data_IF_984250142538
#
_entry.id   IF_984250142538
#
_cell.length_a   1.000
_cell.length_b   1.000
_cell.length_c   1.000
_cell.angle_alpha   90.00
_cell.angle_beta   90.00
_cell.angle_gamma   90.00
#
_symmetry.space_group_name_H-M   'P 1'
#
loop_
_entity.id
_entity.type
_entity.pdbx_description
1 polymer ?
#
# COMPACT_ATOMS: atom_id res chain seq x y z
N UNK A 1 -27.96 -7.43 22.54
CA UNK A 1 -29.11 -6.54 22.26
C UNK A 1 -28.06 -5.37 22.68
N UNK A 2 -28.11 -4.61 21.13
CA UNK A 2 -27.90 -3.25 21.11
C UNK A 2 -28.06 -2.12 22.21
N UNK A 3 -27.35 -1.14 22.51
CA UNK A 3 -28.16 -0.27 23.31
C UNK A 3 -28.35 1.05 22.10
N UNK A 4 -29.24 1.69 22.47
CA UNK A 4 -29.37 2.98 21.90
C UNK A 4 -27.84 3.86 21.10
N UNK A 5 -26.98 3.38 22.22
CA UNK A 5 -25.59 4.27 22.03
C UNK A 5 -25.08 3.28 20.87
N UNK A 6 -25.23 2.55 21.07
CA UNK A 6 -24.87 1.43 19.82
C UNK A 6 -24.89 1.24 18.35
N UNK A 7 -26.72 1.55 18.64
CA UNK A 7 -27.52 1.91 17.29
C UNK A 7 -26.96 3.28 16.90
N UNK A 8 -26.77 4.12 17.48
CA UNK A 8 -25.94 5.47 16.64
C UNK A 8 -24.37 5.55 16.51
N UNK A 9 -23.95 4.59 16.55
CA UNK A 9 -22.73 4.18 16.43
C UNK A 9 -22.52 3.49 15.11
N UNK A 10 -23.17 2.73 15.38
CA UNK A 10 -23.50 1.80 13.87
C UNK A 10 -23.86 2.75 12.69
N UNK A 11 -24.66 3.21 13.19
CA UNK A 11 -25.06 3.98 11.97
C UNK A 11 -23.98 5.36 11.60
N UNK A 12 -23.73 5.82 12.86
CA UNK A 12 -22.53 6.82 12.59
C UNK A 12 -21.37 6.42 11.52
N UNK A 13 -21.40 4.82 11.43
CA UNK A 13 -20.15 4.12 10.29
C UNK A 13 -20.73 3.78 8.71
N UNK A 14 -21.90 4.42 8.93
CA UNK A 14 -23.03 4.25 7.36
C UNK A 14 -23.05 2.66 7.27
N UNK A 15 -22.99 1.66 8.61
CA UNK A 15 -23.24 0.19 8.58
C UNK A 15 -25.00 0.26 9.20
N UNK A 16 -25.19 -0.95 8.96
CA UNK A 16 -26.71 -1.47 9.40
C UNK A 16 -26.42 -2.53 11.10
N UNK A 17 -27.78 -2.62 11.59
CA UNK A 17 -27.17 -3.84 12.67
C UNK A 17 -27.51 -5.40 12.34
N UNK A 18 -28.28 -5.51 10.84
CA UNK A 18 -28.18 -7.09 10.61
C UNK A 18 -26.17 -7.36 9.67
N UNK A 19 -25.88 -6.05 9.12
CA UNK A 19 -23.93 -6.27 8.39
C UNK A 19 -23.74 -6.43 9.77
N UNK A 20 -23.54 -5.93 11.33
CA UNK A 20 -22.87 -6.12 12.77
C UNK A 20 -23.16 -7.68 13.07
N UNK A 21 -24.40 -8.05 12.68
CA UNK A 21 -24.80 -9.42 13.54
C UNK A 21 -23.95 -10.31 12.49
N UNK A 22 -23.81 -10.09 10.85
CA UNK A 22 -23.39 -11.12 10.21
C UNK A 22 -21.81 -10.95 10.61
N UNK A 23 -21.23 -9.92 10.82
CA UNK A 23 -19.79 -9.89 10.96
C UNK A 23 -19.67 -10.58 12.35
N UNK A 24 -20.54 -10.45 13.73
CA UNK A 24 -19.88 -11.54 14.53
C UNK A 24 -20.90 -13.07 14.58
N UNK A 25 -21.25 -13.00 13.54
CA UNK A 25 -21.52 -14.50 12.98
C UNK A 25 -20.18 -15.32 11.98
N UNK A 26 -19.45 -14.57 11.07
CA UNK A 26 -18.81 -14.70 10.97
C UNK A 26 -17.05 -14.94 11.69
N UNK A 27 -17.19 -14.11 12.59
CA UNK A 27 -15.61 -13.91 13.49
C UNK A 27 -16.20 -15.29 14.41
N UNK A 28 -17.45 -15.28 14.73
CA UNK A 28 -17.26 -16.91 16.01
C UNK A 28 -17.33 -18.59 14.80
N UNK A 29 -17.72 -18.18 13.51
CA UNK A 29 -17.68 -19.16 12.68
C UNK A 29 -16.42 -19.79 12.37
N UNK A 30 -15.83 -18.77 12.40
CA UNK A 30 -14.15 -18.63 11.79
C UNK A 30 -14.66 -18.70 10.22
N UNK A 31 -13.74 -18.55 9.73
CA UNK A 31 -13.50 -18.93 7.95
C UNK A 31 -13.66 -19.93 7.62
N UNK A 32 -14.25 -20.53 6.45
CA UNK A 32 -14.24 -21.62 5.82
C UNK A 32 -12.77 -21.80 4.80
N UNK A 33 -12.29 -22.76 5.23
CA UNK A 33 -11.15 -23.30 4.55
C UNK A 33 -11.34 -23.41 3.00
N UNK A 34 -11.01 -22.44 2.13
CA UNK A 34 -10.59 -22.65 0.59
C UNK A 34 -10.43 -23.96 0.01
N UNK A 35 -11.53 -24.84 -0.50
CA UNK A 35 -10.92 -26.10 -1.26
C UNK A 35 -10.39 -25.80 -2.81
N UNK A 36 -8.85 -26.24 -1.78
CA UNK A 36 -7.89 -25.48 -2.79
C UNK A 36 -7.89 -27.41 -3.79
N UNK A 37 -7.83 -27.59 -5.09
CA UNK A 37 -7.10 -28.73 -5.85
C UNK A 37 -6.07 -29.23 -5.97
N UNK A 38 -5.34 -28.08 -6.54
CA UNK A 38 -3.89 -28.59 -6.72
C UNK A 38 -3.19 -26.93 -6.15
N UNK A 39 -1.27 -27.23 -5.90
CA UNK A 39 -0.66 -25.73 -6.44
C UNK A 39 -1.21 -25.33 -7.69
N UNK A 40 -0.80 -23.84 -8.30
CA UNK A 40 -0.88 -23.71 -9.39
C UNK A 40 0.62 -23.83 -10.13
N UNK A 41 0.97 -24.31 -11.09
CA UNK A 41 2.77 -24.60 -12.13
C UNK A 41 2.51 -24.06 -12.93
N UNK A 42 3.66 -24.40 -14.16
CA UNK A 42 3.80 -23.55 -15.19
C UNK A 42 3.14 -24.33 -15.95
N UNK A 43 2.43 -24.25 -16.80
CA UNK A 43 1.40 -24.65 -17.87
C UNK A 43 0.49 -25.16 -17.14
N UNK A 44 0.24 -24.83 -15.85
CA UNK A 44 -1.23 -25.49 -15.00
C UNK A 44 -1.93 -24.29 -14.19
N UNK A 45 -2.05 -23.10 -14.87
CA UNK A 45 -2.55 -22.15 -14.07
C UNK A 45 -1.62 -21.06 -13.48
N UNK A 46 -0.24 -21.12 -14.40
CA UNK A 46 1.03 -20.44 -14.50
C UNK A 46 1.21 -20.02 -15.76
N UNK A 47 0.95 -18.69 -16.86
CA UNK A 47 1.53 -18.37 -17.56
C UNK A 47 2.57 -18.08 -17.97
N UNK A 48 3.74 -18.44 -18.57
CA UNK A 48 5.03 -18.52 -18.62
C UNK A 48 5.62 -18.25 -20.03
N UNK A 49 5.68 -16.83 -20.40
CA UNK A 49 5.50 -16.14 -21.81
C UNK A 49 7.02 -16.78 -22.23
N UNK A 50 7.38 -16.69 -23.49
CA UNK A 50 8.44 -16.67 -24.65
C UNK A 50 9.00 -15.53 -24.62
N UNK A 51 10.30 -15.10 -24.35
CA UNK A 51 10.92 -13.58 -25.33
C UNK A 51 10.24 -13.16 -26.15
N UNK A 52 9.63 -13.93 -27.47
CA UNK A 52 9.15 -12.86 -28.33
C UNK A 52 7.50 -12.77 -28.38
N UNK A 53 7.02 -13.41 -27.50
CA UNK A 53 5.36 -13.17 -26.36
C UNK A 53 5.32 -12.28 -25.71
N UNK A 54 6.45 -11.63 -24.80
CA UNK A 54 6.94 -10.72 -23.37
C UNK A 54 6.61 -9.88 -24.92
N UNK A 55 7.86 -9.50 -25.90
CA UNK A 55 8.02 -8.46 -26.67
C UNK A 55 6.41 -8.09 -27.41
N UNK A 56 5.93 -9.10 -27.96
CA UNK A 56 4.24 -9.21 -28.69
C UNK A 56 3.58 -7.84 -27.50
N UNK A 57 3.26 -8.86 -26.41
CA UNK A 57 2.46 -7.79 -25.52
C UNK A 57 3.03 -6.58 -25.20
N UNK A 58 4.04 -6.54 -24.91
CA UNK A 58 4.34 -5.16 -24.30
C UNK A 58 4.40 -3.98 -25.70
N UNK A 59 4.32 -4.35 -27.14
CA UNK A 59 4.19 -3.61 -27.80
C UNK A 59 2.67 -3.69 -28.41
N UNK A 60 1.93 -4.30 -27.80
CA UNK A 60 0.54 -4.45 -28.23
C UNK A 60 -0.31 -3.21 -27.19
N UNK A 61 0.22 -3.28 -26.44
CA UNK A 61 -0.32 -2.08 -25.21
C UNK A 61 0.59 -0.62 -25.35
N UNK A 62 2.03 -0.85 -25.99
CA UNK A 62 2.30 0.38 -26.00
C UNK A 62 1.65 1.45 -27.78
N UNK A 63 0.93 0.71 -28.44
CA UNK A 63 0.31 0.92 -29.81
C UNK A 63 -1.19 1.00 -29.02
N UNK A 64 -1.40 0.64 -28.57
CA UNK A 64 -2.83 0.98 -27.60
C UNK A 64 -3.16 1.81 -26.66
N UNK A 65 -1.73 2.15 -25.84
CA UNK A 65 -2.04 2.84 -24.54
C UNK A 65 -2.28 4.38 -24.95
N UNK A 66 -2.01 5.05 -26.20
CA UNK A 66 -2.74 6.30 -26.66
C UNK A 66 -4.17 6.18 -26.27
N UNK A 67 -4.59 5.52 -26.70
CA UNK A 67 -6.36 5.59 -26.95
C UNK A 67 -7.08 5.34 -25.78
N UNK A 68 -6.07 5.08 -24.70
CA UNK A 68 -6.87 3.82 -23.22
C UNK A 68 -7.01 5.27 -22.16
N UNK A 69 -7.80 5.49 -21.29
CA UNK A 69 -7.86 6.02 -20.09
C UNK A 69 -6.88 5.11 -19.12
N UNK A 70 -6.35 5.92 -18.50
CA UNK A 70 -5.41 4.69 -17.40
C UNK A 70 -5.18 5.41 -15.95
N UNK A 71 -4.90 4.76 -14.97
CA UNK A 71 -4.83 4.90 -13.59
C UNK A 71 -4.17 4.62 -12.88
N UNK A 72 -3.49 4.48 -11.98
CA UNK A 72 -2.48 4.00 -11.16
C UNK A 72 -3.08 4.07 -9.45
N UNK A 73 -3.85 3.28 -9.15
CA UNK A 73 -4.71 2.87 -7.96
C UNK A 73 -3.34 2.25 -6.86
N UNK A 74 -3.21 3.07 -5.43
CA UNK A 74 -2.03 2.63 -4.84
C UNK A 74 -2.48 3.03 -3.52
N UNK A 75 -2.89 1.62 -2.75
CA UNK A 75 -3.20 1.54 -1.56
C UNK A 75 -2.39 2.51 -0.07
N UNK A 76 -2.12 3.02 0.40
CA UNK A 76 -1.30 4.05 1.11
C UNK A 76 -1.74 4.58 2.16
N UNK A 77 -2.61 4.40 3.16
CA UNK A 77 -3.40 4.18 4.41
C UNK A 77 -2.40 3.74 5.20
N UNK A 78 -1.79 2.72 5.13
CA UNK A 78 -0.86 1.82 5.96
C UNK A 78 0.17 2.76 6.86
N UNK A 79 -0.28 2.92 7.75
CA UNK A 79 0.83 3.28 9.14
C UNK A 79 1.84 2.71 9.48
N UNK A 80 3.12 3.41 9.57
CA UNK A 80 4.50 2.67 9.90
C UNK A 80 4.72 1.89 10.68
N UNK A 81 3.72 1.81 12.16
CA UNK A 81 3.28 1.01 13.32
C UNK A 81 4.23 -0.04 13.42
N UNK A 82 3.79 -1.02 12.43
CA UNK A 82 3.95 -2.45 12.66
C UNK A 82 5.32 -2.61 12.00
N UNK A 83 5.87 -1.66 11.16
CA UNK A 83 7.70 -1.94 11.03
C UNK A 83 8.48 -1.82 11.83
N UNK A 84 8.07 -0.81 12.34
CA UNK A 84 9.06 -0.40 14.12
C UNK A 84 8.56 -1.09 15.33
N UNK A 85 7.47 -2.03 15.24
CA UNK A 85 7.50 -2.97 16.12
C UNK A 85 8.75 -3.14 16.99
N UNK A 86 10.15 -3.74 16.52
CA UNK A 86 11.03 -4.70 16.93
C UNK A 86 11.47 -3.58 17.65
N UNK A 87 11.99 -2.17 17.24
CA UNK A 87 12.44 -0.73 17.63
C UNK A 87 11.91 -0.80 18.99
N UNK A 88 10.54 -0.30 19.16
CA UNK A 88 9.52 -0.12 20.39
C UNK A 88 10.04 -1.49 20.82
N UNK A 89 10.22 -2.52 20.87
CA UNK A 89 10.83 -3.50 21.93
C UNK A 89 12.15 -3.54 22.23
N UNK A 90 12.80 -2.97 21.38
CA UNK A 90 14.43 -2.74 22.01
C UNK A 90 14.08 -1.11 22.92
N UNK A 91 13.66 -0.38 22.34
CA UNK A 91 13.26 0.40 23.78
C UNK A 91 12.86 0.67 25.27
N UNK A 92 11.87 -0.76 25.08
CA UNK A 92 11.10 -1.18 26.15
C UNK A 92 12.01 -1.81 26.80
N UNK A 93 12.88 -2.86 26.69
CA UNK A 93 13.57 -3.91 26.65
C UNK A 93 15.27 -3.65 27.01
N UNK A 94 15.47 -3.03 26.73
CA UNK A 94 16.98 -2.76 26.43
C UNK A 94 17.43 -1.32 27.91
N UNK A 95 18.47 -1.99 28.91
CA UNK A 95 18.56 -0.99 29.65
C UNK A 95 20.61 -0.61 29.61
N UNK A 96 20.68 0.28 29.32
CA UNK A 96 22.09 0.36 29.11
C UNK A 96 22.66 -0.32 30.39
N UNK A 97 22.27 -0.11 31.32
CA UNK A 97 23.21 -0.40 32.88
C UNK A 97 23.34 -1.83 32.86
N UNK A 98 22.63 -2.67 32.27
CA UNK A 98 22.22 -4.03 32.42
C UNK A 98 23.90 -4.54 31.05
N UNK A 99 24.42 -3.79 30.34
CA UNK A 99 25.18 -4.43 29.26
C UNK A 99 24.74 -4.04 27.95
N UNK A 100 25.99 -4.66 27.39
CA UNK A 100 25.81 -3.77 25.73
C UNK A 100 24.80 -4.51 24.23
N UNK A 101 24.75 -3.53 23.81
CA UNK A 101 23.53 -3.77 22.62
C UNK A 101 23.64 -4.97 21.77
N UNK A 102 25.12 -5.70 21.59
CA UNK A 102 25.03 -6.81 21.62
C UNK A 102 25.08 -8.12 22.53
N UNK A 103 25.20 -8.33 23.04
CA UNK A 103 24.60 -8.74 24.62
C UNK A 103 22.91 -9.06 24.50
N UNK A 104 22.36 -7.52 24.61
CA UNK A 104 21.01 -7.62 24.45
C UNK A 104 20.53 -8.51 23.16
N UNK A 105 20.68 -8.47 21.81
CA UNK A 105 20.64 -8.67 20.53
C UNK A 105 21.00 -10.12 20.63
N UNK A 106 22.48 -10.81 21.43
CA UNK A 106 22.51 -12.30 21.65
C UNK A 106 21.53 -13.01 22.51
N UNK A 107 20.67 -12.14 23.29
CA UNK A 107 19.66 -13.15 24.34
C UNK A 107 18.38 -12.65 23.81
N UNK A 108 17.86 -11.74 23.28
CA UNK A 108 16.51 -11.55 22.64
C UNK A 108 16.64 -12.37 21.23
N UNK A 109 17.41 -12.54 20.80
CA UNK A 109 17.67 -13.61 19.30
C UNK A 109 16.68 -12.82 18.05
N UNK A 110 17.06 -11.11 18.30
CA UNK A 110 16.56 -10.43 17.04
C UNK A 110 17.18 -10.14 16.54
N UNK A 111 16.66 -10.32 14.64
CA UNK A 111 17.48 -11.02 13.74
C UNK A 111 17.14 -9.07 13.02
N UNK A 112 16.04 -8.57 13.44
CA UNK A 112 15.47 -7.16 12.84
C UNK A 112 16.38 -6.35 13.14
N UNK A 113 16.76 -6.14 14.74
CA UNK A 113 17.00 -5.49 15.24
C UNK A 113 18.86 -5.50 14.69
N UNK A 114 19.39 -6.68 14.61
CA UNK A 114 20.61 -7.09 14.27
C UNK A 114 20.57 -6.22 13.17
N UNK A 115 20.02 -6.68 11.84
CA UNK A 115 20.10 -5.84 10.31
C UNK A 115 19.92 -4.47 10.38
N UNK A 116 19.18 -4.23 11.01
CA UNK A 116 18.57 -2.65 11.39
C UNK A 116 20.13 -1.91 11.95
N UNK A 117 20.65 -2.26 13.18
CA UNK A 117 21.90 -1.91 13.21
C UNK A 117 23.13 -1.80 12.72
N UNK A 118 23.34 -3.34 11.53
CA UNK A 118 24.39 -2.85 10.98
C UNK A 118 24.30 -2.29 9.70
N UNK A 119 22.79 -1.90 9.13
CA UNK A 119 22.92 -1.12 8.07
C UNK A 119 22.17 0.10 8.43
N UNK A 120 22.21 0.55 9.87
CA UNK A 120 21.99 1.87 9.95
C UNK A 120 22.46 3.23 9.53
N UNK A 121 23.67 3.52 9.24
CA UNK A 121 24.06 4.49 7.90
C UNK A 121 23.80 4.51 6.68
N UNK A 122 23.53 3.33 6.10
CA UNK A 122 22.66 3.35 5.22
C UNK A 122 21.50 3.41 4.78
N UNK A 123 20.43 3.67 5.75
CA UNK A 123 18.87 3.92 5.59
C UNK A 123 18.88 5.19 5.62
N UNK A 124 17.86 5.15 4.41
CA UNK A 124 17.44 6.69 3.50
C UNK A 124 17.31 8.05 4.33
N UNK A 125 16.64 7.74 5.84
CA UNK A 125 16.93 8.74 7.06
C UNK A 125 17.70 9.15 7.95
N UNK A 126 18.68 8.27 7.88
CA UNK A 126 20.23 8.03 8.41
C UNK A 126 20.57 9.52 8.70
N UNK A 127 20.87 10.58 7.74
CA UNK A 127 21.04 11.94 8.17
C UNK A 127 20.40 12.71 8.68
N UNK A 128 18.86 12.26 8.42
CA UNK A 128 17.69 13.35 8.88
C UNK A 128 17.83 12.89 10.24
N UNK A 129 17.69 11.43 10.61
CA UNK A 129 17.72 11.30 12.27
C UNK A 129 19.06 12.04 12.83
N UNK A 130 20.38 11.62 12.51
CA UNK A 130 21.51 12.19 12.89
C UNK A 130 21.31 13.62 13.33
N UNK A 131 21.00 14.20 11.93
CA UNK A 131 20.43 16.19 11.90
C UNK A 131 19.50 16.44 13.32
N UNK A 132 18.77 15.59 13.14
CA UNK A 132 17.57 15.63 14.52
C UNK A 132 18.20 15.42 15.79
N UNK A 133 18.82 14.60 16.16
CA UNK A 133 19.05 14.06 17.22
C UNK A 133 20.29 14.75 17.85
N UNK A 134 21.23 15.77 17.03
CA UNK A 134 21.99 16.96 17.19
C UNK A 134 21.62 17.85 17.77
N UNK A 135 20.93 18.39 16.96
CA UNK A 135 19.28 19.24 17.57
C UNK A 135 18.82 19.56 18.97
N UNK A 136 18.92 17.93 19.56
CA UNK A 136 17.76 17.83 20.61
C UNK A 136 18.60 17.34 21.59
N UNK A 137 20.04 16.94 21.24
CA UNK A 137 20.64 16.37 22.79
C UNK A 137 22.48 17.23 21.99
N UNK A 138 22.63 18.66 22.55
CA UNK A 138 23.57 19.11 22.36
C UNK A 138 25.03 18.32 22.81
N UNK A 139 25.14 17.55 23.44
CA UNK A 139 26.64 16.95 24.01
C UNK A 139 26.65 15.84 23.05
N UNK A 140 25.77 15.09 22.05
CA UNK A 140 25.38 14.10 21.25
C UNK A 140 26.59 13.36 21.15
N UNK A 141 28.04 13.83 20.84
CA UNK A 141 29.20 13.46 20.69
C UNK A 141 30.16 13.09 21.56
N UNK A 142 29.64 13.09 22.73
CA UNK A 142 30.09 13.04 23.84
C UNK A 142 29.40 11.42 24.39
N UNK A 143 28.33 11.24 23.88
CA UNK A 143 27.50 9.62 24.12
C UNK A 143 28.85 8.83 24.02
N UNK A 144 28.40 7.59 24.48
CA UNK A 144 28.90 6.24 24.60
C UNK A 144 27.95 5.57 23.08
N UNK A 145 28.99 4.45 22.24
CA UNK A 145 28.45 3.66 20.98
C UNK A 145 26.58 3.25 21.29
N UNK A 146 26.43 3.20 22.62
CA UNK A 146 25.28 2.38 23.01
C UNK A 146 24.33 3.38 23.49
N UNK A 147 24.60 4.63 23.97
CA UNK A 147 23.34 5.85 24.63
C UNK A 147 23.39 6.50 22.62
N UNK A 148 24.34 6.57 22.00
CA UNK A 148 24.10 6.60 20.52
C UNK A 148 23.07 6.06 19.44
N UNK A 149 23.05 4.86 20.17
CA UNK A 149 22.00 4.15 19.22
C UNK A 149 20.62 3.86 19.68
N UNK A 150 20.81 4.12 20.98
CA UNK A 150 19.28 4.37 21.74
C UNK A 150 18.53 5.99 21.43
N UNK A 151 19.50 6.75 21.50
CA UNK A 151 18.93 8.11 21.51
C UNK A 151 18.55 8.46 19.69
N UNK A 152 19.66 7.67 18.37
CA UNK A 152 18.99 7.60 17.31
C UNK A 152 17.79 6.95 17.15
N UNK A 153 17.11 5.89 17.89
CA UNK A 153 15.99 4.73 17.20
C UNK A 153 15.11 5.83 18.38
N UNK A 154 15.25 6.45 19.26
CA UNK A 154 14.01 7.10 20.23
C UNK A 154 14.18 8.52 19.05
N UNK A 155 15.10 9.02 18.58
CA UNK A 155 14.43 10.27 17.45
C UNK A 155 13.66 10.12 16.58
N UNK A 156 13.71 8.75 16.14
CA UNK A 156 12.85 7.90 15.31
C UNK A 156 11.67 8.39 15.12
N UNK A 157 11.13 7.55 16.38
CA UNK A 157 9.97 7.27 17.07
C UNK A 157 9.13 7.75 17.94
N UNK A 158 9.65 9.12 18.50
CA UNK A 158 9.34 9.74 19.64
C UNK A 158 8.50 10.86 19.52
N UNK A 159 7.35 10.81 19.76
CA UNK A 159 6.46 11.81 19.10
C UNK A 159 6.30 13.55 18.98
N UNK A 160 7.73 14.08 19.53
CA UNK A 160 8.11 15.16 20.07
C UNK A 160 9.58 15.76 18.90
N UNK A 161 9.66 14.38 18.45
CA UNK A 161 10.82 14.27 17.34
C UNK A 161 10.94 14.06 16.03
N UNK A 162 11.02 13.07 15.43
CA UNK A 162 10.28 12.51 13.93
C UNK A 162 9.17 11.54 14.07
N UNK A 163 8.72 11.08 14.73
CA UNK A 163 7.28 10.51 15.08
C UNK A 163 7.11 9.72 13.64
N UNK A 164 8.42 8.62 13.11
CA UNK A 164 8.02 8.03 11.91
C UNK A 164 7.29 6.48 12.36
N UNK A 165 6.58 6.50 13.20
CA UNK A 165 5.96 5.42 13.82
C UNK A 165 4.51 6.07 13.28
N UNK A 166 4.05 7.10 13.52
CA UNK A 166 2.64 7.98 13.45
C UNK A 166 2.51 7.85 11.92
N UNK A 167 3.80 8.31 11.00
CA UNK A 167 3.76 8.83 9.58
C UNK A 167 3.23 7.43 8.75
N UNK A 168 2.46 7.50 7.78
CA UNK A 168 1.91 6.97 6.31
C UNK A 168 3.18 6.25 6.33
N UNK A 169 3.27 5.16 5.80
CA UNK A 169 4.38 4.41 5.16
C UNK A 169 4.84 5.30 3.48
N UNK A 170 3.58 5.80 2.95
CA UNK A 170 4.32 6.07 1.68
C UNK A 170 5.27 8.31 2.00
N UNK A 171 5.27 8.07 3.29
CA UNK A 171 5.57 9.50 3.26
C UNK A 171 6.89 9.12 4.00
N UNK A 172 7.60 8.19 4.45
CA UNK A 172 8.85 8.01 5.22
C UNK A 172 10.10 8.19 4.07
N UNK A 173 10.96 8.94 4.51
CA UNK A 173 12.17 8.62 3.32
C UNK A 173 12.56 6.79 2.86
N UNK A 174 12.15 6.67 1.79
CA UNK A 174 12.11 4.99 1.30
C UNK A 174 13.49 5.02 0.58
N UNK A 175 13.95 5.76 -0.65
CA UNK A 175 15.34 5.12 -1.44
C UNK A 175 16.29 6.43 -0.80
N UNK A 176 17.33 6.01 -0.85
CA UNK A 176 18.94 6.83 -1.32
C UNK A 176 19.30 6.98 -2.19
N UNK A 177 19.39 8.19 -2.88
CA UNK A 177 20.31 8.23 -4.08
C UNK A 177 21.15 8.93 -4.08
N UNK A 178 21.96 9.31 -4.76
CA UNK A 178 23.17 10.50 -4.90
C UNK A 178 22.90 11.69 -4.05
N UNK A 179 22.46 12.13 -5.03
CA UNK A 179 21.86 13.63 -4.96
C UNK A 179 20.09 13.46 -4.26
N UNK A 180 19.62 13.02 -3.24
CA UNK A 180 18.54 13.11 -2.73
C UNK A 180 17.99 11.95 -1.96
N UNK A 181 17.11 11.82 -1.22
CA UNK A 181 16.45 10.48 -0.35
C UNK A 181 15.04 10.77 -1.11
N UNK A 182 13.97 10.20 -1.84
CA UNK A 182 13.27 9.48 -1.87
C UNK A 182 11.72 9.19 -1.47
N UNK A 183 10.41 9.37 -1.66
CA UNK A 183 9.52 8.97 -0.22
C UNK A 183 9.14 7.76 -1.30
N UNK A 184 8.26 6.68 -0.63
CA UNK A 184 7.67 5.83 -1.58
C UNK A 184 6.71 6.23 -2.46
N UNK A 185 5.83 7.15 -1.97
CA UNK A 185 5.12 8.23 -2.55
C UNK A 185 5.13 8.75 -3.77
N UNK A 186 6.48 9.25 -4.10
CA UNK A 186 7.52 10.06 -5.12
C UNK A 186 8.04 8.97 -5.78
N UNK A 187 8.37 7.67 -5.39
CA UNK A 187 8.78 6.47 -6.71
C UNK A 187 7.50 6.23 -7.43
N UNK A 188 6.85 6.54 -6.93
CA UNK A 188 5.00 5.70 -7.50
C UNK A 188 4.58 6.57 -9.05
N UNK A 189 5.11 8.02 -8.73
CA UNK A 189 4.99 9.17 -9.64
C UNK A 189 5.64 8.89 -11.13
N UNK A 190 7.16 8.36 -10.39
CA UNK A 190 8.24 7.92 -11.67
C UNK A 190 7.68 6.32 -12.47
N UNK A 191 7.24 5.72 -11.62
CA UNK A 191 6.70 4.29 -12.20
C UNK A 191 5.31 4.39 -13.16
N UNK A 192 4.63 5.60 -12.77
CA UNK A 192 3.75 5.47 -13.33
C UNK A 192 3.92 6.61 -15.01
N UNK A 193 4.88 7.26 -15.13
CA UNK A 193 5.24 7.69 -16.13
C UNK A 193 5.91 6.62 -16.98
N UNK A 194 6.50 5.88 -16.35
CA UNK A 194 7.08 4.63 -17.17
C UNK A 194 5.63 3.76 -18.28
N UNK A 195 4.93 3.44 -17.10
CA UNK A 195 4.26 2.53 -17.63
C UNK A 195 2.12 2.51 -17.35
N UNK A 196 1.92 3.48 -17.14
CA UNK A 196 0.43 4.01 -16.13
C UNK A 196 -0.08 5.49 -17.33
N UNK A 197 0.77 5.72 -18.02
CA UNK A 197 0.58 7.10 -18.79
C UNK A 197 0.03 6.91 -19.93
N UNK A 198 -0.76 7.98 -20.44
CA UNK A 198 -1.44 7.91 -21.72
C UNK A 198 -1.02 9.25 -22.41
N UNK A 199 -0.20 8.98 -24.03
CA UNK A 199 0.21 10.16 -24.09
C UNK A 199 1.06 11.24 -23.07
N UNK A 200 0.96 12.13 -22.62
CA UNK A 200 1.77 13.23 -21.69
C UNK A 200 1.31 13.00 -19.89
N UNK A 201 -0.06 12.55 -20.06
CA UNK A 201 -0.65 12.51 -18.57
C UNK A 201 -0.71 11.11 -18.09
N UNK A 202 0.14 11.41 -16.98
CA UNK A 202 0.00 10.02 -15.96
C UNK A 202 -1.42 10.40 -14.66
N UNK A 203 -2.53 9.73 -14.62
CA UNK A 203 -3.18 9.59 -13.31
C UNK A 203 -2.65 8.71 -12.14
N UNK A 204 -2.60 9.21 -11.52
CA UNK A 204 -2.09 8.56 -9.53
C UNK A 204 -3.35 8.60 -8.80
N UNK A 205 -4.13 8.01 -8.40
CA UNK A 205 -5.25 7.69 -7.17
C UNK A 205 -4.62 6.95 -6.11
N UNK A 206 -4.45 7.61 -4.94
CA UNK A 206 -4.19 7.31 -3.94
C UNK A 206 -5.80 7.15 -2.68
N UNK A 207 -5.47 5.72 -2.47
CA UNK A 207 -6.25 5.88 -0.97
C UNK A 207 -5.08 6.08 0.21
N UNK A 208 -5.81 6.74 0.96
CA UNK A 208 -4.97 7.62 2.38
C UNK A 208 -5.61 7.90 3.56
N UNK A 209 -5.28 7.73 4.81
CA UNK A 209 -5.93 8.25 6.28
C UNK A 209 -6.31 9.35 6.08
N UNK A 210 -7.33 10.02 6.49
CA UNK A 210 -7.78 11.22 6.62
C UNK A 210 -6.90 12.18 7.26
N UNK A 211 -6.58 11.49 8.54
CA UNK A 211 -5.77 12.61 9.11
C UNK A 211 -4.39 13.11 8.76
N UNK A 212 -3.73 12.13 7.57
CA UNK A 212 -2.86 12.47 6.69
C UNK A 212 -3.02 12.80 5.77
N UNK A 213 -3.74 13.78 5.26
CA UNK A 213 -4.49 14.34 3.71
C UNK A 213 -3.67 15.37 4.01
N UNK A 214 -3.34 16.24 4.50
CA UNK A 214 -2.48 17.64 4.99
C UNK A 214 -1.07 17.00 4.29
N UNK A 215 -0.36 16.34 4.79
CA UNK A 215 0.97 15.67 4.57
C UNK A 215 1.03 15.66 3.16
N UNK A 216 0.13 14.12 2.93
CA UNK A 216 0.28 13.70 1.25
C UNK A 216 0.10 15.00 0.52
N UNK A 217 -0.54 16.24 0.64
CA UNK A 217 -0.42 17.25 -0.22
C UNK A 217 0.31 18.04 -0.32
N UNK A 218 0.76 18.38 1.14
CA UNK A 218 2.33 19.24 1.34
C UNK A 218 3.45 18.03 0.27
N UNK A 219 3.56 17.03 0.75
CA UNK A 219 4.87 16.25 -0.27
C UNK A 219 3.99 16.31 -1.78
N UNK A 220 2.97 15.97 -2.55
CA UNK A 220 2.72 16.12 -3.98
C UNK A 220 2.94 17.65 -4.04
N UNK A 221 3.32 19.09 -3.95
CA UNK A 221 3.06 20.10 -3.61
C UNK A 221 5.20 20.54 -3.67
N UNK A 222 5.49 19.32 -2.75
CA UNK A 222 6.87 19.53 -3.04
C UNK A 222 7.24 18.90 -4.28
N UNK A 223 6.99 17.64 -4.43
CA UNK A 223 7.96 16.91 -5.65
C UNK A 223 7.15 17.63 -6.89
N UNK A 224 6.54 17.64 -7.21
CA UNK A 224 5.39 17.90 -8.61
C UNK A 224 6.17 18.30 -9.72
N UNK A 225 6.76 19.21 -9.31
CA UNK A 225 7.10 20.25 -10.51
C UNK A 225 8.76 19.85 -10.92
N UNK A 226 8.82 18.64 -9.67
CA UNK A 226 10.77 18.45 -9.98
C UNK A 226 10.08 17.07 -11.42
N UNK A 227 9.51 16.65 -10.69
CA UNK A 227 8.84 15.18 -11.32
C UNK A 227 8.57 15.53 -12.71
N UNK A 228 7.32 16.08 -13.10
CA UNK A 228 6.88 16.26 -14.22
C UNK A 228 8.24 17.04 -14.96
N UNK A 229 9.36 17.80 -14.81
CA UNK A 229 10.42 18.23 -15.27
C UNK A 229 11.28 16.95 -15.61
N UNK A 230 11.09 16.17 -14.92
CA UNK A 230 12.45 14.86 -14.71
C UNK A 230 11.64 13.66 -15.95
N UNK A 231 10.26 14.04 -15.60
CA UNK A 231 9.61 12.61 -16.72
C UNK A 231 9.06 13.58 -17.79
N UNK A 232 9.23 14.30 -18.30
CA UNK A 232 8.28 15.35 -19.09
C UNK A 232 6.70 14.64 -19.37
N UNK A 233 6.19 14.26 -18.20
CA UNK A 233 4.37 13.96 -18.17
C UNK A 233 4.12 15.10 -17.14
N UNK A 234 2.71 15.24 -17.21
CA UNK A 234 2.21 15.37 -16.29
C UNK A 234 1.34 15.05 -15.51
N UNK A 235 1.14 15.30 -14.36
CA UNK A 235 0.75 14.38 -13.42
C UNK A 235 -0.77 14.84 -12.53
N UNK A 236 -2.12 13.73 -13.28
CA UNK A 236 -3.16 14.27 -12.08
C UNK A 236 -3.16 13.31 -10.93
N UNK A 237 -3.04 14.11 -10.00
CA UNK A 237 -3.28 12.71 -8.58
C UNK A 237 -4.60 13.18 -8.06
N UNK A 238 -5.48 11.95 -7.48
CA UNK A 238 -6.22 12.48 -6.45
C UNK A 238 -6.38 11.34 -5.18
N UNK A 239 -7.05 11.09 -4.52
CA UNK A 239 -6.72 11.15 -2.55
C UNK A 239 -8.42 10.50 -2.47
N UNK A 240 -8.21 9.28 -2.19
CA UNK A 240 -9.72 8.98 -1.35
C UNK A 240 -9.41 8.02 -0.19
N UNK A 241 -10.32 7.94 0.90
CA UNK A 241 -10.47 7.63 2.07
C UNK A 241 -11.72 6.16 1.80
N UNK A 242 -10.73 5.17 2.96
CA UNK A 242 -11.31 3.93 2.88
C UNK A 242 -13.08 4.57 3.71
N UNK A 243 -14.14 3.93 3.08
CA UNK A 243 -15.15 4.17 3.25
C UNK A 243 -15.62 3.74 4.82
N UNK A 244 -16.30 4.16 5.81
CA UNK A 244 -16.87 3.72 7.05
C UNK A 244 -17.40 2.50 7.41
N UNK A 245 -18.31 2.30 6.15
CA UNK A 245 -19.12 1.18 6.04
C UNK A 245 -18.34 -0.06 6.12
N UNK A 246 -16.84 0.15 5.67
CA UNK A 246 -15.82 -1.04 5.62
C UNK A 246 -15.23 -1.40 7.01
N UNK A 247 -15.40 -0.89 7.33
CA UNK A 247 -15.10 -1.18 8.85
C UNK A 247 -15.70 -2.23 9.67
N UNK A 248 -14.64 -3.18 10.51
CA UNK A 248 -15.10 -4.33 11.17
C UNK A 248 -15.19 -4.45 12.87
N UNK A 249 -16.08 -4.67 13.37
CA UNK A 249 -15.80 -4.87 14.93
C UNK A 249 -14.61 -6.00 15.22
N UNK A 250 -14.73 -6.01 16.60
CA UNK A 250 -14.07 -6.65 17.08
C UNK A 250 -14.51 -7.67 18.06
N UNK A 251 -14.42 -8.47 19.07
CA UNK A 251 -14.89 -9.46 19.52
C UNK A 251 -14.40 -9.79 21.32
N UNK A 252 -14.75 -9.69 22.19
CA UNK A 252 -13.79 -10.28 23.49
C UNK A 252 -13.73 -11.71 23.29
N UNK A 253 -12.74 -12.47 23.93
CA UNK A 253 -12.68 -13.52 24.31
C UNK A 253 -13.80 -14.73 24.62
N UNK A 254 -14.83 -13.78 25.06
CA UNK A 254 -16.05 -14.44 25.66
C UNK A 254 -17.13 -14.13 24.31
N UNK A 255 -16.63 -13.94 23.05
CA UNK A 255 -17.53 -13.56 22.17
C UNK A 255 -18.56 -12.28 22.35
N UNK A 256 -17.80 -10.77 22.75
CA UNK A 256 -19.08 -10.63 23.32
C UNK A 256 -18.60 -8.99 22.19
N UNK A 257 -19.10 -8.04 21.87
CA UNK A 257 -18.64 -6.54 21.08
C UNK A 257 -17.61 -6.24 22.30
N UNK A 258 -16.71 -6.50 21.18
CA UNK A 258 -15.62 -5.02 22.09
C UNK A 258 -15.60 -3.72 22.36
N UNK A 259 -15.83 -3.02 22.91
CA UNK A 259 -15.99 -1.93 23.84
C UNK A 259 -14.82 -1.31 24.31
N UNK A 260 -14.65 0.26 23.82
CA UNK A 260 -13.27 0.70 24.20
C UNK A 260 -13.55 1.29 25.91
N UNK A 261 -12.82 1.51 26.83
CA UNK A 261 -13.08 2.34 28.08
C UNK A 261 -13.75 3.17 28.27
N UNK A 262 -14.31 4.12 26.92
CA UNK A 262 -15.94 5.03 26.86
C UNK A 262 -17.36 4.07 26.55
N UNK A 263 -17.41 2.80 26.36
CA UNK A 263 -18.34 2.41 26.62
C UNK A 263 -18.97 2.26 25.17
N UNK A 264 -17.88 2.90 23.97
CA UNK A 264 -18.33 2.83 22.33
C UNK A 264 -17.72 1.60 21.60
N UNK A 265 -18.30 1.51 20.69
CA UNK A 265 -17.93 -0.04 20.27
C UNK A 265 -16.23 0.44 19.27
N UNK A 266 -15.54 -0.16 19.42
CA UNK A 266 -14.63 -0.40 18.91
C UNK A 266 -14.72 -0.90 17.22
N UNK A 267 -14.94 0.59 16.26
CA UNK A 267 -14.18 -0.31 14.89
C UNK A 267 -13.04 -0.14 14.31
N UNK A 268 -12.63 -0.89 13.53
CA UNK A 268 -11.54 -1.12 13.13
C UNK A 268 -11.48 -1.16 11.60
N UNK A 269 -10.19 -0.33 11.26
CA UNK A 269 -10.52 -0.53 9.36
C UNK A 269 -9.84 -1.48 8.77
N UNK A 270 -10.34 -1.67 7.78
CA UNK A 270 -10.29 -3.86 7.12
C UNK A 270 -9.33 -3.87 6.86
N UNK A 271 -8.95 -4.78 5.75
CA UNK A 271 -7.88 -4.88 5.30
C UNK A 271 -7.99 -4.48 3.43
N UNK A 272 -7.02 -4.41 2.40
CA UNK A 272 -7.50 -3.70 1.27
C UNK A 272 -8.68 -4.24 0.28
N UNK A 273 -9.65 -5.42 1.04
CA UNK A 273 -10.54 -5.63 0.21
C UNK A 273 -11.61 -4.82 0.28
N UNK A 274 -11.41 -3.86 1.72
CA UNK A 274 -12.16 -2.95 2.21
C UNK A 274 -12.30 -1.50 0.73
N UNK A 275 -11.30 -1.72 0.15
CA UNK A 275 -11.02 -0.47 -0.87
C UNK A 275 -11.78 -1.03 -2.06
N UNK A 276 -12.39 -1.69 -2.26
CA UNK A 276 -13.11 -2.40 -3.76
C UNK A 276 -13.96 -1.19 -4.07
N UNK A 277 -14.75 -0.52 -3.20
CA UNK A 277 -15.26 0.30 -3.48
C UNK A 277 -15.08 1.77 -4.37
N UNK A 278 -13.73 1.65 -3.26
CA UNK A 278 -12.92 3.01 -4.00
C UNK A 278 -12.28 2.76 -5.38
N UNK A 279 -11.90 1.26 -5.27
CA UNK A 279 -11.59 0.93 -6.74
C UNK A 279 -12.75 1.30 -7.70
N UNK A 280 -13.94 0.73 -7.58
CA UNK A 280 -14.99 0.65 -8.69
C UNK A 280 -15.66 2.04 -8.95
N UNK A 281 -15.19 3.16 -7.83
CA UNK A 281 -15.50 4.42 -7.98
C UNK A 281 -14.56 5.45 -9.24
N UNK A 282 -13.65 4.51 -9.82
CA UNK A 282 -12.59 5.32 -10.83
C UNK A 282 -12.90 4.74 -12.02
N UNK A 283 -13.39 5.17 -13.03
CA UNK A 283 -13.79 4.85 -14.29
C UNK A 283 -12.98 5.29 -15.61
N UNK A 284 -12.49 4.28 -15.87
CA UNK A 284 -10.62 4.32 -16.53
C UNK A 284 -10.78 2.77 -17.13
N UNK A 285 -10.28 2.67 -18.52
CA UNK A 285 -10.24 1.48 -19.32
C UNK A 285 -9.19 0.71 -18.47
N UNK A 286 -7.94 0.84 -18.05
CA UNK A 286 -6.96 0.34 -17.24
C UNK A 286 -6.39 0.94 -15.99
N UNK A 287 -6.63 0.32 -14.91
CA UNK A 287 -6.15 0.25 -13.61
C UNK A 287 -4.89 -0.48 -13.25
N UNK A 288 -3.89 -0.16 -13.11
CA UNK A 288 -3.03 -0.73 -12.10
C UNK A 288 -2.87 -0.52 -10.87
N UNK A 289 -2.85 -1.60 -10.12
CA UNK A 289 -3.12 -2.12 -8.49
C UNK A 289 -1.82 -1.92 -8.17
N UNK A 290 -1.20 -1.46 -7.27
CA UNK A 290 -0.31 -1.48 -6.70
C UNK A 290 0.38 -0.73 -5.06
N UNK A 291 0.66 -1.63 -4.09
CA UNK A 291 0.91 -1.23 -2.53
C UNK A 291 1.86 0.30 -2.84
N UNK A 292 1.92 0.54 -1.83
CA UNK A 292 2.72 2.00 -1.80
C UNK A 292 3.71 1.59 -0.93
N UNK A 293 4.22 0.75 -0.95
CA UNK A 293 5.47 0.29 -0.21
C UNK A 293 6.23 -0.78 -1.19
N UNK A 294 5.39 -1.23 -2.23
CA UNK A 294 6.12 -2.05 -3.52
C UNK A 294 7.05 -1.48 -4.51
N UNK A 295 7.35 -0.45 -4.22
CA UNK A 295 8.36 0.59 -5.31
C UNK A 295 9.82 0.26 -5.43
N UNK A 296 10.34 -0.23 -6.60
CA UNK A 296 11.74 0.17 -6.66
C UNK A 296 12.52 1.22 -7.11
N UNK A 297 14.33 0.98 -6.69
CA UNK A 297 14.79 2.28 -6.83
C UNK A 297 15.10 2.44 -8.74
N UNK A 298 15.27 3.58 -8.97
CA UNK A 298 15.24 4.19 -10.46
C UNK A 298 16.14 3.05 -11.40
N UNK A 299 16.81 2.24 -11.30
CA UNK A 299 17.41 1.24 -12.11
C UNK A 299 16.42 0.19 -12.66
N UNK A 300 15.51 -0.02 -11.39
CA UNK A 300 14.33 -1.33 -12.11
C UNK A 300 13.20 -1.12 -12.56
N UNK A 301 13.39 0.87 -12.70
CA UNK A 301 11.90 0.86 -13.35
C UNK A 301 11.57 0.68 -14.46
N UNK A 302 12.73 0.49 -15.44
CA UNK A 302 12.23 0.03 -16.76
C UNK A 302 11.86 -1.83 -16.76
N UNK A 303 12.40 -2.45 -16.28
CA UNK A 303 12.24 -3.92 -15.72
C UNK A 303 10.80 -3.68 -15.51
N UNK A 304 10.07 -3.50 -14.36
CA UNK A 304 9.28 -3.20 -13.45
C UNK A 304 7.99 -2.75 -15.04
N UNK A 305 8.50 -1.69 -15.23
CA UNK A 305 7.63 -1.15 -16.51
C UNK A 305 7.20 -1.92 -17.80
N UNK A 306 8.24 -2.52 -18.17
CA UNK A 306 8.52 -3.83 -19.26
C UNK A 306 7.13 -5.05 -18.64
N UNK A 307 7.43 -5.41 -17.54
CA UNK A 307 6.36 -6.71 -16.91
C UNK A 307 4.84 -5.97 -16.58
N UNK A 308 4.68 -4.63 -16.40
CA UNK A 308 3.48 -4.16 -16.36
C UNK A 308 3.10 -4.13 -17.41
N UNK A 309 3.75 -3.53 -18.55
CA UNK A 309 3.26 -3.29 -19.71
C UNK A 309 2.57 -4.01 -20.59
N UNK A 310 3.54 -5.94 -20.28
CA UNK A 310 3.09 -6.79 -20.86
C UNK A 310 1.73 -7.80 -20.19
N UNK A 311 1.55 -7.49 -18.39
CA UNK A 311 0.43 -8.01 -18.35
C UNK A 311 -0.47 -6.67 -18.71
N UNK A 312 -0.48 -6.14 -19.46
CA UNK A 312 -1.68 -4.73 -19.71
C UNK A 312 -2.06 -5.43 -21.53
N UNK A 313 -0.93 -5.86 -22.04
CA UNK A 313 -0.95 -6.55 -23.58
C UNK A 313 -1.99 -8.08 -23.20
N UNK A 314 -1.50 -8.69 -22.26
CA UNK A 314 -2.23 -9.51 -21.97
C UNK A 314 -3.73 -9.39 -21.89
N UNK A 315 -3.62 -8.71 -20.97
CA UNK A 315 -5.03 -8.07 -20.80
C UNK A 315 -5.93 -7.56 -21.64
N UNK A 316 -5.53 -6.71 -22.63
CA UNK A 316 -6.47 -6.22 -23.53
C UNK A 316 -6.52 -7.38 -24.69
N UNK A 317 -5.21 -7.95 -25.17
CA UNK A 317 -5.74 -9.45 -25.86
C UNK A 317 -6.77 -10.38 -25.41
N UNK A 318 -7.06 -10.40 -23.98
CA UNK A 318 -7.95 -11.24 -23.71
C UNK A 318 -9.56 -10.46 -23.68
N UNK A 319 -9.70 -9.52 -23.38
CA UNK A 319 -10.50 -8.29 -23.37
C UNK A 319 -11.19 -8.67 -25.15
N UNK A 320 -10.62 -8.24 -25.46
CA UNK A 320 -10.42 -8.62 -27.63
C UNK A 320 -11.40 -9.54 -27.68
N UNK A 321 -10.41 -10.88 -27.19
CA UNK A 321 -11.02 -12.05 -27.24
C UNK A 321 -12.05 -12.37 -27.11
N UNK A 322 -12.24 -11.94 -25.88
CA UNK A 322 -13.77 -12.37 -24.80
C UNK A 322 -14.89 -10.99 -25.78
N UNK A 323 -14.37 -9.97 -26.12
CA UNK A 323 -15.61 -9.23 -26.70
C UNK A 323 -16.19 -10.03 -28.09
N UNK A 324 -14.86 -10.31 -28.74
CA UNK A 324 -15.12 -10.69 -29.94
C UNK A 324 -16.52 -12.39 -30.18
N UNK A 325 -16.07 -13.05 -29.26
CA UNK A 325 -16.67 -14.26 -28.56
C UNK A 325 -18.28 -13.77 -28.27
N UNK A 326 -18.21 -12.75 -27.66
CA UNK A 326 -19.63 -12.29 -27.22
C UNK A 326 -20.72 -11.98 -28.30
N UNK A 327 -19.51 -11.05 -29.00
CA UNK A 327 -20.27 -10.52 -30.15
C UNK A 327 -21.19 -11.39 -31.34
N UNK A 328 -20.16 -12.96 -31.31
CA UNK A 328 -20.63 -13.74 -31.79
C UNK A 328 -21.84 -14.71 -31.74
N UNK A 329 -21.93 -14.42 -30.61
CA UNK A 329 -22.72 -15.36 -29.61
C UNK A 329 -23.98 -14.72 -29.49
N UNK A 330 -24.69 -13.10 -29.96
CA UNK A 330 -25.26 -12.57 -29.35
C UNK A 330 -25.77 -12.69 -31.13
N UNK A 331 -24.72 -12.14 -32.26
CA UNK A 331 -25.78 -12.24 -33.64
C UNK A 331 -25.91 -13.86 -34.14
N UNK A 332 -25.31 -14.85 -33.68
CA UNK A 332 -25.91 -16.45 -33.65
C UNK A 332 -27.54 -16.96 -32.90
N UNK A 333 -27.35 -15.81 -31.62
CA UNK A 333 -28.76 -15.84 -31.31
C UNK A 333 -29.76 -14.93 -32.27
N UNK A 334 -29.43 -13.47 -32.03
CA UNK A 334 -30.25 -13.09 -33.27
C UNK A 334 -30.54 -13.98 -34.09
N UNK A 335 -29.48 -14.17 -34.98
CA UNK A 335 -29.81 -14.78 -36.66
C UNK A 335 -31.38 -16.82 -36.11
N UNK A 336 -31.31 -17.16 -35.54
CA UNK A 336 -31.66 -18.29 -35.03
C UNK A 336 -33.22 -17.49 -34.25
N UNK A 337 -33.40 -16.06 -33.61
CA UNK A 337 -34.68 -16.36 -33.38
C UNK A 337 -35.77 -15.39 -34.35
N UNK A 338 -35.01 -14.64 -35.44
CA UNK A 338 -35.32 -14.33 -36.41
C UNK A 338 -35.67 -15.83 -37.63
N UNK A 339 -35.62 -16.66 -37.54
CA UNK A 339 -35.70 -17.68 -38.61
C UNK A 339 -36.66 -18.56 -37.71
N UNK A 340 -36.99 -18.77 -36.77
CA UNK A 340 -38.31 -19.28 -35.47
C UNK A 340 -39.30 -18.40 -35.37
N UNK A 341 -39.65 -17.34 -36.60
CA UNK A 341 -40.60 -16.33 -36.24
C UNK A 341 -41.19 -16.44 -37.63
N UNK A 342 -40.98 -17.32 -38.74
CA UNK A 342 -41.38 -17.36 -39.70
C UNK A 342 -42.47 -18.74 -39.94
#
# INVERSE_FOLDING_TARGET
MFSDKDLAEIKNHELTVDQINDQIAQIKSGMAFSKLKEAATVGNGILKLKEHEETYFINLFDQRSPELSMVKFVPASGAATRMFKFLFEFLNNYDLTQGSINSYIEKSNNKELTKFLEAIEKLPFFEEVVHKTHKVIPNFNDLSFEEERVEFVKTMLDEARLNYSFYPKGLLPFHKYKARVSTAFEEHFFEAAYYASSLNVANLHFTISEIHNKNFNEELNYIQEDIEAETNKTFNTSFSYQKKSTDTIALTLNDELYKDTDGSILFRPSGHGALLENLNDLDYDIIFIKNIDNVVVKEHHQNISNYKKMLAGILLDVQDKTFKFLNQLIFFNLYFISKTTF
#
